data_IF_175819501819
#
_entry.id   IF_175819501819
#
_cell.length_a   1.000
_cell.length_b   1.000
_cell.length_c   1.000
_cell.angle_alpha   90.00
_cell.angle_beta   90.00
_cell.angle_gamma   90.00
#
_symmetry.space_group_name_H-M   'P 1'
#
loop_
_entity.id
_entity.type
_entity.pdbx_description
1 polymer ?
#
# COMPACT_ATOMS: atom_id res chain seq x y z
N UNK A 1 -6.50 -17.76 -15.06
CA UNK A 1 -5.66 -16.83 -15.54
C UNK A 1 -4.81 -16.87 -14.44
N UNK A 2 -3.71 -16.58 -14.56
CA UNK A 2 -2.63 -16.05 -14.10
C UNK A 2 -2.93 -14.75 -13.01
N UNK A 3 -2.97 -15.02 -11.55
CA UNK A 3 -2.87 -13.81 -10.86
C UNK A 3 -1.92 -12.78 -10.68
N UNK A 4 -1.75 -11.93 -11.87
CA UNK A 4 -0.56 -11.39 -11.29
C UNK A 4 -0.93 -10.09 -10.43
N UNK A 5 0.03 -9.73 -9.53
CA UNK A 5 0.24 -8.66 -8.73
C UNK A 5 0.70 -7.47 -9.54
N UNK A 6 -0.14 -6.46 -9.83
CA UNK A 6 0.39 -5.59 -10.27
C UNK A 6 0.40 -4.20 -9.28
N UNK A 7 1.71 -3.96 -8.89
CA UNK A 7 2.28 -3.01 -7.63
C UNK A 7 2.13 -1.55 -8.25
N UNK A 8 2.56 -0.86 -7.91
CA UNK A 8 2.81 0.62 -8.26
C UNK A 8 3.63 1.10 -9.60
N UNK A 9 5.12 -0.16 -9.67
CA UNK A 9 6.44 0.16 -9.84
C UNK A 9 6.70 -1.23 -11.09
N UNK A 10 5.87 -2.16 -10.50
CA UNK A 10 6.02 -3.21 -11.37
C UNK A 10 5.20 -4.30 -11.12
N UNK A 11 5.30 -5.14 -12.16
CA UNK A 11 4.23 -6.53 -11.97
C UNK A 11 5.09 -7.84 -11.49
N UNK A 12 4.90 -8.22 -11.09
CA UNK A 12 5.30 -9.36 -9.92
C UNK A 12 4.52 -10.90 -10.47
N UNK A 13 4.79 -12.18 -11.17
CA UNK A 13 4.13 -13.14 -11.20
C UNK A 13 3.99 -14.17 -9.48
N UNK A 14 3.49 -14.88 -9.75
CA UNK A 14 2.89 -15.72 -8.58
C UNK A 14 3.98 -16.50 -8.09
N UNK A 15 5.71 -16.43 -8.51
CA UNK A 15 6.78 -16.81 -8.11
C UNK A 15 7.43 -15.74 -7.16
N UNK A 16 6.78 -14.56 -7.52
CA UNK A 16 7.13 -13.28 -7.01
C UNK A 16 8.79 -12.88 -7.81
N UNK A 17 8.78 -13.27 -9.15
CA UNK A 17 9.77 -12.83 -10.51
C UNK A 17 8.94 -11.58 -10.96
N UNK A 18 9.54 -10.96 -11.43
CA UNK A 18 8.94 -9.42 -12.31
C UNK A 18 9.03 -9.73 -14.07
N UNK A 19 8.16 -9.47 -13.99
CA UNK A 19 7.38 -9.41 -15.62
C UNK A 19 7.71 -8.44 -16.22
N UNK A 20 7.03 -7.08 -15.62
CA UNK A 20 7.47 -5.78 -16.19
C UNK A 20 7.68 -5.08 -15.19
N UNK A 21 8.09 -3.37 -15.39
CA UNK A 21 8.52 -2.48 -15.28
C UNK A 21 8.25 -1.41 -15.60
N UNK A 22 7.42 -0.55 -14.21
CA UNK A 22 7.20 0.97 -15.29
C UNK A 22 8.57 1.83 -15.82
N UNK A 23 8.50 2.07 -16.25
CA UNK A 23 8.95 3.29 -16.74
C UNK A 23 9.43 4.37 -16.01
N UNK A 24 8.46 5.04 -15.02
CA UNK A 24 9.15 5.73 -13.81
C UNK A 24 10.22 5.18 -13.07
N UNK A 25 10.42 4.05 -13.31
CA UNK A 25 11.52 2.85 -12.10
C UNK A 25 12.64 3.94 -12.42
N UNK A 26 13.06 4.12 -13.73
CA UNK A 26 14.65 4.61 -14.04
C UNK A 26 14.43 6.00 -14.19
N UNK A 27 13.36 6.75 -14.72
CA UNK A 27 13.04 7.93 -14.33
C UNK A 27 13.39 8.98 -12.77
N UNK A 28 13.43 8.21 -11.76
CA UNK A 28 12.83 8.43 -10.69
C UNK A 28 14.43 7.76 -9.69
N UNK A 29 15.33 9.07 -8.99
CA UNK A 29 16.91 9.03 -9.46
C UNK A 29 16.86 8.05 -7.92
N UNK A 30 16.16 7.92 -6.79
CA UNK A 30 16.17 7.25 -5.53
C UNK A 30 15.58 5.69 -6.13
N UNK A 31 15.16 5.52 -7.42
CA UNK A 31 15.25 4.19 -7.59
C UNK A 31 15.71 3.96 -8.14
N UNK A 32 16.68 4.64 -9.33
CA UNK A 32 17.61 4.10 -10.26
C UNK A 32 19.03 3.83 -9.37
N UNK A 33 18.83 4.62 -7.83
CA UNK A 33 19.90 4.28 -7.39
C UNK A 33 20.40 2.92 -6.52
N UNK A 34 18.98 2.37 -6.06
CA UNK A 34 19.19 1.07 -5.90
C UNK A 34 18.81 0.14 -6.65
N UNK A 35 18.24 0.29 -7.86
CA UNK A 35 18.85 -0.29 -9.24
C UNK A 35 20.22 -0.83 -9.59
N UNK A 36 21.07 0.09 -9.60
CA UNK A 36 22.51 0.59 -10.01
C UNK A 36 23.01 -0.31 -8.74
N UNK A 37 22.62 -0.21 -7.56
CA UNK A 37 23.54 -0.63 -6.22
C UNK A 37 23.08 -2.64 -6.16
N UNK A 38 21.90 -2.71 -6.31
CA UNK A 38 21.43 -4.08 -5.67
C UNK A 38 20.35 -4.22 -6.91
N UNK A 39 20.05 -4.15 -7.96
CA UNK A 39 19.83 -4.84 -9.32
C UNK A 39 18.09 -4.50 -8.97
N UNK A 40 17.54 -4.83 -9.96
CA UNK A 40 16.38 -5.41 -9.87
C UNK A 40 15.69 -5.75 -8.47
N UNK A 41 16.62 -6.95 -7.84
CA UNK A 41 15.63 -7.14 -6.59
C UNK A 41 15.66 -6.36 -5.43
N UNK A 42 16.74 -5.53 -5.51
CA UNK A 42 16.56 -4.53 -4.48
C UNK A 42 15.40 -3.25 -4.44
N UNK A 43 14.65 -2.99 -5.64
CA UNK A 43 13.26 -2.33 -5.80
C UNK A 43 12.87 -3.36 -5.71
N UNK A 44 12.37 -4.49 -6.06
CA UNK A 44 11.35 -5.58 -5.83
C UNK A 44 11.39 -5.42 -3.98
N UNK A 45 12.37 -5.49 -3.56
CA UNK A 45 12.06 -5.75 -2.35
C UNK A 45 11.54 -4.68 -1.53
N UNK A 46 11.69 -3.20 -1.80
CA UNK A 46 11.09 -1.69 -1.41
C UNK A 46 9.97 -1.85 -1.81
N UNK A 47 9.25 -2.39 -2.91
CA UNK A 47 8.03 -2.61 -3.44
C UNK A 47 7.12 -3.57 -3.04
N UNK A 48 7.91 -4.82 -2.42
CA UNK A 48 7.23 -5.62 -1.69
C UNK A 48 6.87 -5.25 -0.42
N UNK A 49 7.71 -4.71 0.45
CA UNK A 49 7.63 -3.70 1.64
C UNK A 49 6.60 -2.54 1.65
N UNK A 50 7.03 -1.86 0.74
CA UNK A 50 5.79 -0.96 1.03
C UNK A 50 4.81 -0.65 0.09
N UNK A 51 4.49 -1.18 -0.82
CA UNK A 51 3.09 -1.44 -1.37
C UNK A 51 2.06 -1.93 -1.06
N UNK A 52 1.06 -1.12 -1.08
CA UNK A 52 -0.78 -1.34 -0.37
C UNK A 52 -0.84 -2.57 -0.97
N UNK A 53 -0.65 -3.33 -2.40
CA UNK A 53 -1.14 -4.39 -2.76
C UNK A 53 -0.18 -5.89 -2.65
N UNK A 54 0.77 -5.14 -1.86
CA UNK A 54 1.50 -6.18 -1.38
C UNK A 54 1.80 -7.45 -0.58
N UNK A 55 1.76 -8.75 -0.96
CA UNK A 55 0.95 -9.86 -0.46
C UNK A 55 1.65 -10.01 1.09
N UNK A 56 2.81 -9.23 1.54
CA UNK A 56 3.24 -9.48 2.76
C UNK A 56 2.72 -8.13 3.91
N UNK A 57 1.89 -7.54 2.99
CA UNK A 57 1.26 -6.36 3.96
C UNK A 57 0.51 -6.61 5.13
N UNK A 58 -0.22 -7.80 5.10
CA UNK A 58 -0.68 -8.46 6.41
C UNK A 58 0.35 -8.62 7.63
N UNK A 59 1.68 -9.00 7.47
CA UNK A 59 2.50 -9.20 8.34
C UNK A 59 2.72 -7.79 8.89
N UNK A 60 2.91 -7.85 10.33
CA UNK A 60 4.08 -7.02 11.45
C UNK A 60 5.11 -6.29 10.63
N UNK A 61 5.35 -5.06 10.62
CA UNK A 61 6.52 -4.74 9.58
C UNK A 61 7.78 -5.66 10.24
N UNK A 62 8.33 -5.57 11.08
CA UNK A 62 9.70 -6.91 11.65
C UNK A 62 9.87 -7.86 11.20
N UNK A 63 8.41 -8.46 10.94
CA UNK A 63 7.66 -10.07 10.21
C UNK A 63 8.12 -10.04 8.44
N UNK A 64 7.76 -8.85 8.31
CA UNK A 64 7.38 -8.34 6.14
C UNK A 64 8.33 -8.46 5.99
N UNK A 65 9.45 -7.60 6.80
CA UNK A 65 11.17 -7.19 6.28
C UNK A 65 12.12 -7.98 6.26
N UNK A 66 11.38 -9.61 7.26
CA UNK A 66 12.26 -10.78 7.21
C UNK A 66 12.01 -11.98 6.18
N UNK A 67 10.41 -11.51 6.29
CA UNK A 67 9.76 -12.73 5.26
C UNK A 67 9.91 -12.18 3.50
N UNK A 68 10.42 -10.69 3.41
CA UNK A 68 10.25 -10.14 2.08
C UNK A 68 11.89 -10.46 1.99
N UNK A 69 12.57 -10.24 2.57
CA UNK A 69 14.42 -10.31 2.33
C UNK A 69 14.70 -11.61 2.20
N UNK A 70 14.06 -12.74 2.84
CA UNK A 70 13.83 -14.26 2.58
C UNK A 70 13.23 -14.93 1.39
N UNK A 71 12.74 -13.89 0.69
CA UNK A 71 11.82 -14.72 -0.67
C UNK A 71 12.55 -13.86 -1.79
N UNK A 72 13.12 -12.45 -1.61
CA UNK A 72 13.69 -11.71 -2.69
C UNK A 72 15.27 -12.46 -2.67
N UNK A 73 15.88 -12.39 -1.55
CA UNK A 73 17.50 -12.72 -1.14
C UNK A 73 18.37 -13.64 -0.68
N UNK A 74 16.79 -14.60 -0.40
CA UNK A 74 16.96 -16.13 0.25
C UNK A 74 17.92 -15.83 1.96
N UNK A 75 17.74 -14.35 2.65
CA UNK A 75 18.11 -14.71 3.50
C UNK A 75 17.15 -12.87 4.82
N UNK A 76 17.18 -13.28 6.04
CA UNK A 76 16.29 -12.83 7.02
C UNK A 76 17.22 -11.56 6.90
N UNK A 77 18.43 -11.48 7.23
CA UNK A 77 18.96 -10.34 7.16
C UNK A 77 20.18 -10.00 5.89
N UNK A 78 19.14 -9.24 4.93
CA UNK A 78 20.02 -8.38 4.13
C UNK A 78 20.57 -6.95 4.52
N UNK A 79 21.47 -7.03 4.42
CA UNK A 79 22.18 -5.60 4.51
C UNK A 79 22.04 -4.78 3.75
N UNK A 80 21.27 -4.48 3.01
CA UNK A 80 20.91 -3.23 2.57
C UNK A 80 19.40 -2.91 3.26
N UNK A 81 19.05 -3.49 4.05
CA UNK A 81 17.92 -2.85 4.80
C UNK A 81 18.35 -1.38 5.41
N UNK A 82 20.08 -1.66 5.48
CA UNK A 82 20.71 -0.18 6.24
C UNK A 82 20.86 0.91 5.54
N UNK A 83 21.03 0.44 3.91
CA UNK A 83 21.21 1.05 3.21
C UNK A 83 20.67 2.78 2.94
N UNK A 84 21.38 3.63 3.11
CA UNK A 84 20.49 4.99 2.99
C UNK A 84 19.72 5.09 1.55
N UNK A 85 20.16 4.29 0.40
CA UNK A 85 19.80 4.72 -0.89
C UNK A 85 18.32 3.70 -0.79
N UNK A 86 18.48 2.78 0.04
CA UNK A 86 17.25 2.06 0.21
C UNK A 86 16.27 2.74 1.03
N UNK A 87 16.74 3.43 2.43
CA UNK A 87 15.96 4.15 3.52
C UNK A 87 15.24 5.25 2.05
N UNK A 88 15.97 6.25 1.12
CA UNK A 88 15.57 7.27 0.43
C UNK A 88 14.13 6.65 -0.69
N UNK A 89 14.66 5.62 -1.00
CA UNK A 89 13.72 4.47 -2.25
C UNK A 89 11.94 4.54 -1.08
N UNK A 90 12.38 3.91 -0.43
CA UNK A 90 11.16 3.64 0.90
C UNK A 90 10.18 4.53 0.71
N UNK A 91 11.06 5.95 1.38
CA UNK A 91 10.54 7.40 1.54
C UNK A 91 9.83 8.15 0.53
N UNK A 92 10.70 7.76 -0.87
CA UNK A 92 9.87 8.27 -2.36
C UNK A 92 8.49 7.50 -2.63
N UNK A 93 8.84 5.73 -2.64
CA UNK A 93 8.05 4.84 -3.04
C UNK A 93 6.41 4.99 -1.89
N UNK A 94 6.91 5.56 -0.70
CA UNK A 94 5.47 5.74 0.20
C UNK A 94 4.54 6.92 -0.21
N UNK A 95 5.79 8.17 -0.81
CA UNK A 95 5.25 9.52 -1.52
C UNK A 95 4.35 9.47 -2.50
N UNK A 96 4.93 8.59 -2.99
CA UNK A 96 3.97 8.22 -4.30
C UNK A 96 2.96 7.31 -4.48
N UNK A 97 2.82 6.74 -3.27
CA UNK A 97 1.78 5.75 -3.06
C UNK A 97 1.03 6.68 -2.13
N UNK A 98 1.00 7.87 -1.87
CA UNK A 98 0.75 8.85 -0.71
C UNK A 98 -1.05 8.89 -1.59
N UNK A 99 -2.34 8.41 -0.74
CA UNK A 99 -3.73 8.89 -0.86
C UNK A 99 -4.32 9.78 0.25
N UNK A 100 -4.48 10.69 0.06
CA UNK A 100 -5.21 11.39 1.31
C UNK A 100 -6.25 10.61 1.62
N UNK A 101 -6.60 10.03 1.17
CA UNK A 101 -7.78 8.86 1.84
C UNK A 101 -7.71 8.19 2.67
N UNK A 102 -6.21 7.66 2.43
CA UNK A 102 -5.56 6.78 3.25
C UNK A 102 -5.39 7.23 4.34
N UNK A 103 -4.18 8.45 4.62
CA UNK A 103 -3.93 9.05 5.20
C UNK A 103 -5.12 9.61 5.90
N UNK A 104 -6.36 9.72 5.71
CA UNK A 104 -7.57 10.04 6.47
C UNK A 104 -7.98 9.12 7.21
N UNK A 105 -8.02 7.45 6.96
CA UNK A 105 -8.39 6.56 7.23
C UNK A 105 -7.53 6.08 8.28
N UNK A 106 -6.10 6.25 8.31
CA UNK A 106 -5.28 6.41 9.15
C UNK A 106 -5.62 7.11 10.02
N UNK A 107 -5.57 8.47 10.03
CA UNK A 107 -5.90 9.05 11.41
C UNK A 107 -7.44 8.44 12.09
N UNK A 108 -8.67 8.58 11.44
CA UNK A 108 -9.57 7.75 11.83
C UNK A 108 -9.64 6.87 12.65
N UNK A 109 -8.90 5.67 12.59
CA UNK A 109 -8.25 4.47 13.29
C UNK A 109 -7.51 4.91 14.32
N UNK A 110 -6.80 5.47 14.58
CA UNK A 110 -5.76 6.60 16.04
C UNK A 110 -6.66 7.11 17.10
N UNK A 111 -7.68 7.63 16.11
CA UNK A 111 -8.71 8.55 17.29
C UNK A 111 -10.07 7.40 17.61
N UNK A 112 -10.11 6.58 16.73
CA UNK A 112 -11.18 5.40 17.41
C UNK A 112 -10.35 4.72 18.57
N UNK A 113 -9.03 3.94 18.42
CA UNK A 113 -8.44 3.93 19.29
C UNK A 113 -8.23 4.64 20.75
N UNK A 114 -8.07 5.59 20.88
CA UNK A 114 -7.93 6.77 21.46
C UNK A 114 -9.07 6.77 22.37
N UNK A 115 -10.22 6.85 21.75
CA UNK A 115 -12.15 6.42 22.24
C UNK A 115 -12.00 5.77 22.94
N UNK A 116 -11.66 3.96 22.43
CA UNK A 116 -11.83 3.32 22.89
C UNK A 116 -10.68 3.03 24.18
N UNK A 117 -9.83 3.41 24.23
CA UNK A 117 -9.07 3.21 25.48
C UNK A 117 -9.71 4.28 26.61
N UNK A 118 -10.17 5.46 26.24
CA UNK A 118 -10.59 6.22 27.11
C UNK A 118 -12.38 5.78 27.82
N UNK A 119 -12.55 5.24 26.75
CA UNK A 119 -14.01 4.21 27.57
C UNK A 119 -13.96 3.17 28.06
N UNK A 120 -12.51 2.18 28.48
CA UNK A 120 -12.18 1.25 28.73
C UNK A 120 -11.26 1.71 30.40
N UNK A 121 -10.95 3.06 30.47
CA UNK A 121 -10.31 3.67 31.97
C UNK A 121 -11.19 4.27 32.38
N UNK A 122 -12.54 5.13 32.07
CA UNK A 122 -13.19 5.62 32.24
C UNK A 122 -14.51 4.74 32.87
N UNK A 123 -14.95 5.32 34.60
CA UNK A 123 -15.81 4.30 35.08
C UNK A 123 -17.25 5.86 34.82
N UNK A 124 -17.91 5.30 34.44
CA UNK A 124 -19.06 6.04 34.53
C UNK A 124 -19.92 6.55 35.62
N UNK A 125 -19.97 8.01 36.36
CA UNK A 125 -21.22 8.17 36.96
C UNK A 125 -21.29 9.20 36.74
N UNK A 126 -22.48 10.27 37.74
CA UNK A 126 -23.78 11.19 37.87
C UNK A 126 -22.54 12.56 36.85
N UNK A 127 -21.15 12.77 37.83
CA UNK A 127 -20.76 13.92 37.09
C UNK A 127 -20.85 13.85 36.23
N UNK A 128 -19.63 12.59 35.46
CA UNK A 128 -19.22 12.46 34.02
C UNK A 128 -20.28 11.83 33.18
N UNK A 129 -21.40 11.48 33.26
CA UNK A 129 -22.75 11.30 32.38
C UNK A 129 -22.65 11.85 31.05
N UNK A 130 -23.29 12.85 31.54
CA UNK A 130 -23.34 14.25 29.84
C UNK A 130 -21.46 13.80 29.09
N UNK A 131 -20.85 13.74 29.90
CA UNK A 131 -19.78 14.10 28.71
C UNK A 131 -19.02 12.90 28.00
N UNK A 132 -19.77 11.85 28.95
CA UNK A 132 -19.58 10.75 28.16
C UNK A 132 -20.41 10.05 26.79
N UNK A 133 -21.98 10.66 27.68
CA UNK A 133 -22.65 10.56 26.27
C UNK A 133 -22.47 11.34 24.88
N UNK A 134 -21.68 12.57 25.03
CA UNK A 134 -21.26 13.29 24.16
C UNK A 134 -19.79 12.76 23.80
N UNK A 135 -19.59 11.98 23.69
CA UNK A 135 -18.17 10.95 23.41
C UNK A 135 -18.41 10.25 22.21
N UNK A 136 -19.57 9.28 23.26
CA UNK A 136 -20.07 7.99 22.31
C UNK A 136 -20.90 8.24 21.22
N UNK A 137 -21.65 9.78 21.36
CA UNK A 137 -21.76 10.24 20.03
C UNK A 137 -21.01 10.70 18.90
N UNK A 138 -19.80 11.21 19.53
CA UNK A 138 -19.03 11.56 18.87
C UNK A 138 -18.17 10.44 17.92
N UNK A 139 -17.93 9.55 18.94
CA UNK A 139 -17.21 8.10 18.07
C UNK A 139 -18.42 7.70 17.22
N UNK A 140 -19.63 7.60 17.16
CA UNK A 140 -20.39 6.90 16.37
C UNK A 140 -20.36 7.78 14.91
N UNK A 141 -20.46 9.25 14.60
CA UNK A 141 -19.81 9.84 14.03
C UNK A 141 -18.42 9.70 13.33
N UNK A 142 -17.32 9.43 14.15
CA UNK A 142 -15.89 8.86 13.35
C UNK A 142 -16.19 7.89 12.99
N UNK A 143 -16.98 6.91 13.65
CA UNK A 143 -17.27 5.55 12.83
C UNK A 143 -18.32 5.57 11.48
N UNK A 144 -19.02 6.37 11.55
CA UNK A 144 -19.76 6.46 10.39
C UNK A 144 -19.08 7.37 9.29
N UNK A 145 -18.20 7.90 9.49
CA UNK A 145 -17.85 8.85 8.46
C UNK A 145 -16.21 8.14 7.51
N UNK A 146 -15.87 6.97 8.98
CA UNK A 146 -14.70 5.99 8.35
C UNK A 146 -15.07 4.62 7.11
N UNK A 147 -16.37 4.84 7.80
CA UNK A 147 -17.34 3.73 6.26
C UNK A 147 -17.08 4.37 5.39
N UNK A 148 -17.54 5.88 5.50
CA UNK A 148 -17.96 6.74 4.14
C UNK A 148 -16.54 6.59 3.31
N UNK A 149 -15.32 6.52 4.48
CA UNK A 149 -14.26 6.60 3.28
C UNK A 149 -13.75 5.16 2.80
N UNK A 150 -13.90 4.14 3.89
CA UNK A 150 -13.94 2.60 3.42
C UNK A 150 -14.45 2.67 1.74
N UNK A 151 -15.90 3.30 1.67
CA UNK A 151 -16.83 2.67 0.26
C UNK A 151 -16.17 3.73 -0.54
N UNK A 152 -15.37 5.16 -0.05
CA UNK A 152 -15.18 5.93 -0.88
C UNK A 152 -13.70 5.04 -1.79
N UNK A 153 -12.78 4.39 -0.99
CA UNK A 153 -11.70 3.75 -1.25
C UNK A 153 -11.93 2.57 -2.27
N UNK A 154 -12.71 1.75 -1.70
CA UNK A 154 -13.41 0.64 -2.45
C UNK A 154 -13.88 0.80 -3.72
N UNK A 155 -14.60 2.33 -4.29
CA UNK A 155 -15.11 2.46 -5.30
C UNK A 155 -14.11 3.08 -6.39
N UNK A 156 -12.81 3.61 -5.81
CA UNK A 156 -11.75 4.20 -6.40
C UNK A 156 -10.94 3.34 -7.34
N UNK A 157 -11.03 1.77 -6.15
CA UNK A 157 -10.33 0.45 -6.38
C UNK A 157 -10.70 -0.23 -7.87
N UNK A 158 -12.07 -0.35 -7.40
CA UNK A 158 -12.82 -0.87 -8.84
C UNK A 158 -12.86 -0.17 -10.03
N UNK A 159 -13.01 1.47 -9.83
CA UNK A 159 -12.48 2.30 -10.96
C UNK A 159 -11.51 2.47 -11.77
N UNK A 160 -10.67 1.95 -11.12
CA UNK A 160 -8.95 1.86 -11.31
C UNK A 160 -9.47 0.69 -12.37
N UNK A 161 -9.64 -0.86 -11.57
CA UNK A 161 -9.95 -1.82 -12.41
C UNK A 161 -10.28 -1.70 -13.43
N UNK A 162 -11.50 -1.43 -13.94
CA UNK A 162 -12.27 -0.91 -14.72
C UNK A 162 -11.73 -0.24 -16.60
N UNK A 163 -10.75 0.75 -15.76
CA UNK A 163 -9.96 2.10 -16.78
C UNK A 163 -9.04 0.78 -17.06
N UNK A 164 -8.25 -0.04 -16.87
CA UNK A 164 -6.86 -0.64 -17.03
C UNK A 164 -7.61 -1.73 -17.71
N UNK A 165 -8.39 -2.71 -17.23
CA UNK A 165 -9.07 -3.31 -18.45
C UNK A 165 -9.77 -2.38 -19.53
N UNK A 166 -10.12 -1.47 -19.54
CA UNK A 166 -10.60 -0.73 -20.65
C UNK A 166 -9.58 -0.59 -21.63
N UNK A 167 -8.28 0.08 -20.93
CA UNK A 167 -6.81 0.28 -22.22
C UNK A 167 -6.33 -0.75 -22.55
N UNK A 168 -6.33 -2.14 -21.80
CA UNK A 168 -6.14 -3.37 -22.43
C UNK A 168 -6.98 -3.58 -23.70
N UNK A 169 -8.02 -3.47 -23.87
CA UNK A 169 -9.43 -3.99 -24.93
C UNK A 169 -8.81 -3.19 -25.87
N UNK A 170 -8.59 -1.02 -25.89
CA UNK A 170 -8.35 -0.34 -27.05
C UNK A 170 -6.93 -1.00 -27.58
N UNK A 171 -5.62 -1.00 -26.53
CA UNK A 171 -4.33 -1.80 -27.10
C UNK A 171 -4.51 -3.12 -28.21
N UNK A 172 -5.49 -3.79 -27.74
CA UNK A 172 -5.70 -5.07 -28.51
C UNK A 172 -6.28 -4.86 -29.14
N UNK A 173 -7.30 -4.05 -29.79
CA UNK A 173 -8.03 -3.56 -30.92
C UNK A 173 -7.14 -3.01 -31.97
N UNK A 174 -6.13 -2.31 -31.52
CA UNK A 174 -4.73 -1.54 -32.25
C UNK A 174 -4.28 -2.51 -32.89
N UNK A 175 -3.78 -3.77 -31.89
CA UNK A 175 -2.88 -5.03 -32.18
C UNK A 175 -3.83 -5.59 -33.77
N UNK A 176 -4.48 -5.92 -33.19
CA UNK A 176 -5.46 -6.95 -33.84
C UNK A 176 -5.55 -6.07 -35.37
N UNK A 177 -5.75 -4.69 -35.70
CA UNK A 177 -5.59 -4.07 -36.42
C UNK A 177 -4.12 -4.49 -37.43
N UNK A 178 -2.93 -3.67 -37.04
CA UNK A 178 -1.98 -4.15 -37.52
C UNK A 178 -1.77 -5.65 -38.40
N UNK A 179 -2.56 -6.65 -37.97
CA UNK A 179 -1.97 -8.14 -38.11
C UNK A 179 -3.22 -8.29 -39.29
N UNK A 180 -3.77 -7.39 -39.67
CA UNK A 180 -4.57 -7.93 -41.31
C UNK A 180 -4.75 -6.66 -42.30
N UNK A 181 -3.05 -6.16 -42.34
CA UNK A 181 -2.71 -5.33 -43.61
C UNK A 181 -1.50 -6.07 -44.02
#
# INVERSE_FOLDING_TARGET
MPQHHSMYLLNIDKRGEIIETDDGLYAIEEFRDVVEEFGLKGILWVALVCDYDSPYRHFVEREQVKSVSKAVFNTYDWKGIKNEKVAYAIRKYKELQFDPLDAQLIAFNEKIDEYTQLMKNVKINEDNAESMQKIMIGVEKVLNTRQKLLDSIERRGERKKIKGEAKMSYLEQQMNIKDKI
#
